data_IF_008612623610
#
_entry.id   IF_008612623610
#
_cell.length_a   1.000
_cell.length_b   1.000
_cell.length_c   1.000
_cell.angle_alpha   90.00
_cell.angle_beta   90.00
_cell.angle_gamma   90.00
#
_symmetry.space_group_name_H-M   'P 1'
#
loop_
_entity.id
_entity.type
_entity.pdbx_description
1 polymer ?
#
# COMPACT_ATOMS: atom_id res chain seq x y z
N UNK A 1 -23.19 27.73 -0.23
CA UNK A 1 -22.86 25.98 -0.97
C UNK A 1 -21.39 26.09 -1.60
N UNK A 2 -21.43 27.27 -2.36
CA UNK A 2 -19.98 27.53 -2.88
C UNK A 2 -19.07 28.25 -1.88
N UNK A 3 -19.38 29.12 -0.87
CA UNK A 3 -18.54 29.56 0.10
C UNK A 3 -17.95 28.26 0.99
N UNK A 4 -18.77 27.23 1.36
CA UNK A 4 -18.95 25.50 2.49
C UNK A 4 -17.59 25.30 1.89
N UNK A 5 -18.10 25.07 0.22
CA UNK A 5 -17.13 24.17 -0.16
C UNK A 5 -15.51 24.74 -0.15
N UNK A 6 -15.53 26.11 -0.25
CA UNK A 6 -14.28 26.73 -0.17
C UNK A 6 -13.62 26.44 0.87
N UNK A 7 -14.29 26.87 1.66
CA UNK A 7 -13.94 26.71 3.29
C UNK A 7 -13.44 25.44 3.81
N UNK A 8 -13.91 24.64 3.44
CA UNK A 8 -13.80 23.16 3.71
C UNK A 8 -12.63 22.40 2.77
N UNK A 9 -12.18 23.25 1.20
CA UNK A 9 -10.85 22.91 0.50
C UNK A 9 -9.77 23.80 0.87
N UNK A 10 -9.76 25.11 1.47
CA UNK A 10 -8.76 25.77 2.49
C UNK A 10 -8.47 24.94 3.54
N UNK A 11 -9.49 24.56 4.50
CA UNK A 11 -9.10 23.52 5.61
C UNK A 11 -8.09 22.68 5.25
N UNK A 12 -8.73 21.64 4.22
CA UNK A 12 -7.92 20.71 4.20
C UNK A 12 -6.53 20.97 3.27
N UNK A 13 -6.39 21.45 2.73
CA UNK A 13 -5.72 22.31 2.08
C UNK A 13 -4.18 22.62 2.69
N UNK A 14 -4.93 23.05 4.10
CA UNK A 14 -3.45 23.59 5.04
C UNK A 14 -3.44 22.71 5.96
N UNK A 15 -4.41 21.31 6.25
CA UNK A 15 -4.43 20.59 7.34
C UNK A 15 -4.06 19.16 7.06
N UNK A 16 -3.79 18.79 5.81
CA UNK A 16 -3.82 17.74 5.06
C UNK A 16 -2.67 17.63 3.56
N UNK A 17 -2.11 16.27 3.63
CA UNK A 17 -1.36 16.64 2.63
C UNK A 17 -1.55 14.93 1.69
N UNK A 18 -2.37 14.59 0.51
CA UNK A 18 -2.46 13.57 -0.02
C UNK A 18 -1.57 13.44 -1.23
N UNK A 19 -0.81 12.32 -1.03
CA UNK A 19 -0.07 12.21 -1.64
C UNK A 19 -0.76 10.91 -2.88
N UNK A 20 -0.34 10.57 -4.34
CA UNK A 20 -0.56 8.99 -4.55
C UNK A 20 0.99 9.07 -5.05
N UNK A 21 1.39 7.78 -4.57
CA UNK A 21 2.67 6.61 -5.17
C UNK A 21 1.98 5.45 -6.19
N UNK A 22 2.95 5.23 -7.54
CA UNK A 22 2.77 4.18 -8.40
C UNK A 22 3.62 3.10 -7.34
N UNK A 23 3.56 2.47 -6.87
CA UNK A 23 4.78 1.10 -6.57
C UNK A 23 4.71 0.15 -7.62
N UNK A 24 6.15 -0.35 -8.41
CA UNK A 24 6.23 -1.08 -9.70
C UNK A 24 7.17 -1.97 -8.74
N UNK A 25 6.89 -3.39 -9.47
CA UNK A 25 7.66 -4.37 -9.05
C UNK A 25 8.16 -5.06 -10.30
N UNK A 26 9.71 -5.28 -10.43
CA UNK A 26 10.12 -5.86 -11.61
C UNK A 26 10.56 -7.63 -10.81
N UNK A 27 10.01 -8.82 -11.74
CA UNK A 27 10.69 -10.33 -10.82
C UNK A 27 11.37 -10.74 -12.38
N UNK A 28 12.00 -11.40 -12.44
CA UNK A 28 12.74 -12.03 -13.42
C UNK A 28 12.54 -13.44 -13.10
N UNK A 29 11.29 -13.90 -13.77
CA UNK A 29 11.41 -15.82 -14.07
C UNK A 29 12.14 -16.54 -15.50
N UNK A 30 13.39 -17.42 -15.30
CA UNK A 30 13.87 -18.08 -16.08
C UNK A 30 14.00 -16.95 -17.15
N UNK A 31 14.79 -15.51 -16.97
CA UNK A 31 15.55 -14.47 -17.81
C UNK A 31 13.88 -13.94 -18.25
N UNK A 32 12.83 -13.75 -17.91
CA UNK A 32 11.87 -13.13 -18.52
C UNK A 32 11.43 -12.93 -17.59
N UNK A 33 11.04 -11.09 -17.65
CA UNK A 33 10.47 -10.43 -17.06
C UNK A 33 9.15 -9.69 -16.43
N UNK A 34 8.48 -10.53 -15.34
CA UNK A 34 6.97 -10.13 -15.06
C UNK A 34 7.53 -8.75 -14.44
N UNK A 35 6.36 -7.79 -14.59
CA UNK A 35 6.19 -6.95 -14.02
C UNK A 35 4.62 -6.88 -13.45
N UNK A 36 4.41 -5.84 -11.98
CA UNK A 36 3.29 -5.95 -11.69
C UNK A 36 3.44 -4.10 -11.04
N UNK A 37 2.03 -3.40 -10.83
CA UNK A 37 2.33 -2.14 -10.47
C UNK A 37 0.98 -2.11 -9.91
N UNK A 38 0.70 -0.89 -8.70
CA UNK A 38 -0.21 -0.37 -8.23
C UNK A 38 -0.39 1.30 -7.67
N UNK A 39 -0.91 2.12 -7.95
CA UNK A 39 -1.13 2.89 -7.43
C UNK A 39 -1.96 3.07 -5.40
N UNK A 40 -1.09 3.73 -5.05
CA UNK A 40 -1.56 4.06 -3.19
C UNK A 40 -1.71 5.07 -3.15
N UNK A 41 -2.25 5.69 -2.27
CA UNK A 41 -3.16 7.24 -1.56
C UNK A 41 -2.64 7.01 0.05
N UNK A 42 -1.48 8.21 0.26
CA UNK A 42 -1.18 8.18 1.42
C UNK A 42 -1.80 9.79 2.19
N UNK A 43 -2.63 9.61 2.88
CA UNK A 43 -3.20 11.11 3.45
C UNK A 43 -3.11 11.15 4.61
N UNK A 44 -1.18 12.68 4.86
CA UNK A 44 -1.54 12.90 6.55
C UNK A 44 -1.62 14.15 7.16
N UNK A 45 -3.13 14.01 8.13
CA UNK A 45 -3.84 15.15 8.35
C UNK A 45 -3.11 15.31 9.68
N UNK A 46 -3.42 16.78 10.06
CA UNK A 46 -2.55 17.34 11.75
C UNK A 46 -4.04 16.53 11.88
N UNK A 47 -3.43 16.28 13.25
CA UNK A 47 -4.27 15.74 14.77
C UNK A 47 -4.51 17.29 15.52
N UNK A 48 -6.09 17.39 15.29
CA UNK A 48 -6.39 18.46 16.33
C UNK A 48 -7.48 18.07 17.44
N UNK A 49 -7.23 17.24 17.46
CA UNK A 49 -7.91 16.40 19.03
C UNK A 49 -6.80 16.50 20.20
N UNK A 50 -7.26 17.63 21.33
CA UNK A 50 -6.45 17.92 22.24
C UNK A 50 -6.12 16.40 23.34
N UNK A 51 -6.79 15.54 23.08
CA UNK A 51 -6.76 14.74 23.95
C UNK A 51 -5.61 13.36 23.35
N UNK A 52 -5.47 13.53 21.98
CA UNK A 52 -4.74 12.36 21.18
C UNK A 52 -3.11 12.94 21.55
N UNK A 53 -2.35 11.82 21.74
CA UNK A 53 -0.71 12.08 22.12
C UNK A 53 -0.19 12.01 20.90
N UNK A 54 -1.13 12.04 19.39
CA UNK A 54 -0.46 11.67 18.18
C UNK A 54 -0.88 13.33 17.60
N UNK A 55 0.35 13.51 17.36
CA UNK A 55 0.31 15.48 16.37
C UNK A 55 -0.36 15.08 15.12
N UNK A 56 -0.53 13.62 14.41
CA UNK A 56 -0.92 13.65 12.99
C UNK A 56 -1.75 12.14 12.85
N UNK A 57 -2.64 11.86 12.39
CA UNK A 57 -3.34 10.95 11.27
C UNK A 57 -2.56 10.70 10.04
N UNK A 58 -2.78 9.33 9.68
CA UNK A 58 -2.18 8.79 8.29
C UNK A 58 -3.60 7.43 7.83
N UNK A 59 -3.63 7.81 7.05
CA UNK A 59 -5.15 7.20 6.21
C UNK A 59 -4.35 6.90 4.26
N UNK A 60 -4.45 5.42 4.69
CA UNK A 60 -4.11 4.96 3.39
C UNK A 60 -5.48 4.20 2.82
N UNK A 61 -5.20 4.10 1.26
CA UNK A 61 -6.31 3.98 0.51
C UNK A 61 -5.28 2.89 -1.01
N UNK A 62 -5.92 1.64 -1.37
CA UNK A 62 -5.58 0.89 -1.90
C UNK A 62 -5.81 -0.07 -2.05
N UNK A 63 -5.29 -1.33 -2.75
CA UNK A 63 -4.75 -2.22 -2.24
C UNK A 63 -3.35 -3.00 -3.08
N UNK A 64 -3.37 -4.36 -2.80
CA UNK A 64 -1.72 -4.76 -2.62
C UNK A 64 -1.41 -4.99 -4.24
N UNK A 65 0.00 -4.81 -4.92
CA UNK A 65 0.49 -4.29 -5.98
C UNK A 65 0.31 -6.27 -6.51
N UNK A 66 0.06 -6.36 -7.28
CA UNK A 66 -0.26 -8.05 -7.84
C UNK A 66 0.63 -7.91 -9.00
N UNK A 67 1.64 -8.81 -9.18
CA UNK A 67 2.34 -9.52 -9.93
C UNK A 67 2.10 -11.28 -10.88
N UNK A 68 1.42 -11.29 -11.78
CA UNK A 68 1.58 -12.45 -11.91
C UNK A 68 3.08 -13.34 -12.30
N UNK A 69 3.01 -15.03 -12.10
CA UNK A 69 4.42 -15.36 -12.39
C UNK A 69 4.22 -16.44 -13.05
N UNK A 70 2.64 -16.53 -13.92
CA UNK A 70 2.17 -17.62 -15.02
C UNK A 70 2.02 -18.46 -13.70
N UNK A 71 2.67 -20.16 -14.61
CA UNK A 71 2.64 -21.02 -13.78
C UNK A 71 2.87 -21.29 -12.32
N UNK A 72 3.97 -20.38 -11.56
CA UNK A 72 4.74 -20.41 -10.91
C UNK A 72 3.55 -19.76 -9.63
N UNK A 73 2.14 -18.84 -9.81
CA UNK A 73 1.53 -18.21 -8.79
C UNK A 73 1.52 -16.95 -8.87
N UNK A 74 0.79 -16.43 -7.61
CA UNK A 74 1.24 -14.52 -7.68
C UNK A 74 1.72 -14.21 -6.61
N UNK A 75 2.33 -13.30 -6.79
CA UNK A 75 3.14 -12.26 -6.00
C UNK A 75 2.32 -11.10 -5.22
N UNK A 76 2.01 -10.43 -4.23
CA UNK A 76 1.02 -9.38 -3.62
C UNK A 76 2.14 -8.80 -2.77
N UNK A 77 2.57 -7.60 -3.12
CA UNK A 77 2.89 -6.68 -1.94
C UNK A 77 1.79 -5.85 -1.37
N UNK A 78 1.82 -6.23 -0.11
CA UNK A 78 0.98 -5.77 0.72
C UNK A 78 1.16 -4.20 1.08
N UNK A 79 -0.21 -3.81 1.68
CA UNK A 79 -0.46 -2.08 2.23
C UNK A 79 0.15 -2.73 3.84
N UNK A 80 1.32 -2.93 3.90
CA UNK A 80 1.62 -3.47 5.40
C UNK A 80 2.98 -3.52 5.39
N UNK A 81 3.76 -2.79 6.01
CA UNK A 81 5.56 -3.33 6.30
C UNK A 81 5.69 -4.72 7.20
N UNK A 82 6.69 -5.45 6.44
CA UNK A 82 7.01 -6.84 7.39
C UNK A 82 7.83 -6.28 8.61
N UNK A 83 9.05 -6.78 9.06
CA UNK A 83 9.65 -7.14 10.14
C UNK A 83 10.13 -5.01 10.71
N UNK A 84 10.62 -4.52 9.56
CA UNK A 84 10.34 -2.96 9.12
C UNK A 84 9.14 -2.37 8.81
N UNK A 85 8.56 -1.92 10.12
CA UNK A 85 7.26 -1.02 10.20
C UNK A 85 7.45 0.27 9.29
N UNK A 86 8.55 0.82 8.99
CA UNK A 86 8.81 1.81 7.62
C UNK A 86 8.72 1.21 6.02
N UNK A 87 8.47 0.15 5.91
CA UNK A 87 8.15 -0.31 4.67
C UNK A 87 6.75 -0.35 4.22
N UNK A 88 5.97 -0.12 5.47
CA UNK A 88 4.00 -0.12 5.21
C UNK A 88 4.52 1.16 4.39
N UNK A 89 2.78 1.15 4.16
CA UNK A 89 2.47 2.48 3.01
C UNK A 89 2.37 4.01 3.99
N UNK A 90 2.40 3.83 5.09
CA UNK A 90 2.69 4.93 5.63
C UNK A 90 3.80 5.75 5.54
N UNK A 91 4.85 5.06 5.48
CA UNK A 91 6.10 5.63 6.10
C UNK A 91 7.25 5.22 4.23
N UNK A 92 6.36 4.19 3.73
CA UNK A 92 7.81 4.19 2.48
C UNK A 92 8.03 5.42 2.03
N UNK A 93 6.42 5.96 1.62
CA UNK A 93 7.18 7.05 0.66
C UNK A 93 8.22 8.07 1.66
N UNK A 94 7.83 8.50 2.96
CA UNK A 94 9.13 9.49 3.82
C UNK A 94 10.31 8.82 3.85
N UNK A 95 10.56 7.21 3.90
CA UNK A 95 12.01 7.01 3.83
C UNK A 95 12.48 6.68 2.46
N UNK A 96 11.23 6.75 1.39
CA UNK A 96 12.11 6.64 0.13
C UNK A 96 12.65 8.15 -0.42
N UNK A 97 11.81 9.11 0.06
CA UNK A 97 12.88 10.44 -0.14
C UNK A 97 13.19 11.46 0.83
N UNK A 98 14.04 10.28 1.58
CA UNK A 98 15.04 10.48 3.00
C UNK A 98 14.48 11.89 4.27
N UNK A 99 13.07 11.50 4.28
CA UNK A 99 12.91 12.12 5.54
C UNK A 99 13.58 11.78 6.98
N UNK A 100 13.74 12.71 7.45
CA UNK A 100 14.92 12.38 8.93
C UNK A 100 14.41 11.12 9.37
N UNK A 101 14.34 10.14 9.66
CA UNK A 101 13.74 9.15 10.48
C UNK A 101 12.78 8.40 9.47
N UNK A 102 12.55 8.24 8.16
CA UNK A 102 11.21 8.10 7.69
C UNK A 102 9.87 8.49 8.09
N UNK A 103 9.93 9.37 9.28
CA UNK A 103 8.78 9.83 9.73
C UNK A 103 8.29 11.30 9.36
N UNK A 104 7.43 11.74 9.67
CA UNK A 104 6.81 13.11 9.38
C UNK A 104 7.17 13.98 9.80
N UNK A 105 7.79 15.12 9.19
CA UNK A 105 8.94 16.38 10.33
C UNK A 105 7.32 17.12 10.94
N UNK A 106 8.49 17.45 12.27
CA UNK A 106 7.58 18.53 13.22
C UNK A 106 8.45 19.89 13.02
N UNK A 107 7.35 20.61 13.33
CA UNK A 107 6.15 20.88 13.34
C UNK A 107 5.21 20.09 12.06
N UNK A 108 4.31 19.57 12.75
CA UNK A 108 3.55 18.98 11.34
C UNK A 108 3.14 19.97 10.37
N UNK A 109 2.96 21.01 10.35
CA UNK A 109 3.10 22.30 9.13
C UNK A 109 3.99 21.94 8.15
N UNK A 110 4.88 21.44 8.53
CA UNK A 110 6.24 21.92 7.82
C UNK A 110 6.55 20.55 7.44
N UNK A 111 6.01 19.64 7.48
CA UNK A 111 6.28 18.03 7.18
C UNK A 111 5.06 17.92 5.89
N UNK A 112 4.00 18.46 6.39
CA UNK A 112 2.60 18.60 5.19
C UNK A 112 3.12 19.71 4.03
N UNK A 113 3.91 20.30 3.82
CA UNK A 113 3.97 21.07 3.03
C UNK A 113 5.71 20.60 2.22
N UNK A 114 5.99 19.64 2.89
CA UNK A 114 7.29 19.19 2.30
C UNK A 114 6.76 17.74 1.37
N UNK A 115 5.33 17.15 1.91
CA UNK A 115 4.73 15.84 1.37
C UNK A 115 4.04 16.75 -0.03
N UNK A 116 3.62 17.82 0.03
CA UNK A 116 3.15 18.45 -1.08
C UNK A 116 3.97 18.74 -1.82
N UNK A 117 5.20 18.71 -1.96
CA UNK A 117 5.94 18.80 -2.92
C UNK A 117 6.88 18.01 -3.51
N UNK A 118 6.55 16.50 -2.91
CA UNK A 118 7.42 15.12 -3.60
C UNK A 118 6.89 15.25 -4.69
N UNK A 119 8.14 14.90 -6.05
CA UNK A 119 7.67 14.26 -7.22
C UNK A 119 8.61 13.75 -7.49
N UNK A 120 8.41 12.73 -8.45
CA UNK A 120 9.63 12.12 -9.28
C UNK A 120 9.60 10.64 -8.71
N UNK A 121 10.91 9.90 -9.01
CA UNK A 121 10.66 8.65 -8.92
C UNK A 121 11.93 8.15 -8.83
N UNK A 122 11.84 6.92 -7.65
CA UNK A 122 13.02 6.42 -6.57
C UNK A 122 13.08 4.58 -6.67
N UNK A 123 14.21 4.48 -7.23
CA UNK A 123 14.19 2.91 -7.17
C UNK A 123 14.39 2.55 -5.68
N UNK A 124 13.75 1.53 -4.99
CA UNK A 124 13.82 1.31 -3.73
C UNK A 124 14.86 -0.01 -3.64
N UNK A 125 15.96 0.12 -2.35
CA UNK A 125 16.34 -1.31 -1.89
C UNK A 125 15.17 -2.03 -1.35
N UNK A 126 14.86 -3.59 -2.34
CA UNK A 126 14.58 -4.43 -1.86
C UNK A 126 14.37 -4.77 -0.83
N UNK A 127 15.07 -4.35 0.74
CA UNK A 127 14.96 -4.40 1.73
C UNK A 127 14.01 -3.56 2.14
N UNK A 128 13.53 -2.26 1.55
CA UNK A 128 12.27 -1.70 2.65
C UNK A 128 11.14 -1.63 1.74
N UNK A 129 10.76 -2.57 0.93
CA UNK A 129 9.96 -2.92 0.45
C UNK A 129 8.50 -3.72 1.33
N UNK A 130 7.39 -3.20 0.94
CA UNK A 130 6.35 -3.57 1.87
C UNK A 130 6.20 -5.26 2.22
N UNK A 131 5.42 -5.92 3.01
CA UNK A 131 5.47 -7.67 3.60
C UNK A 131 4.75 -7.91 2.32
N UNK A 132 5.67 -8.88 1.39
CA UNK A 132 5.09 -9.62 -0.04
C UNK A 132 5.09 -11.30 0.71
N UNK A 133 3.88 -11.63 -0.23
CA UNK A 133 3.34 -12.82 -0.06
C UNK A 133 2.62 -13.33 -1.05
N UNK A 134 2.42 -14.82 -0.88
CA UNK A 134 2.02 -15.68 -1.88
C UNK A 134 0.72 -16.62 -1.37
N UNK A 135 -0.39 -16.80 -2.28
CA UNK A 135 -1.13 -17.95 -1.85
C UNK A 135 -0.68 -19.17 -2.17
N UNK A 136 -0.69 -20.53 -2.08
CA UNK A 136 -0.95 -21.59 -2.15
C UNK A 136 -2.05 -21.76 -2.87
N UNK A 137 -3.35 -21.33 -2.27
CA UNK A 137 -4.72 -21.46 -2.76
C UNK A 137 -5.07 -20.20 -2.52
N UNK A 138 -5.13 -19.67 -3.94
CA UNK A 138 -6.47 -18.00 -4.01
C UNK A 138 -7.42 -18.10 -3.69
N UNK A 139 -7.99 -19.25 -3.42
CA UNK A 139 -9.67 -19.13 -2.74
C UNK A 139 -9.06 -19.67 -1.30
N UNK A 140 -8.15 -20.09 -0.38
CA UNK A 140 -8.44 -20.05 1.05
C UNK A 140 -7.34 -19.12 1.28
N UNK A 141 -7.25 -18.54 2.04
CA UNK A 141 -6.68 -17.18 2.67
C UNK A 141 -5.66 -18.12 3.80
N UNK A 142 -5.57 -19.24 4.18
CA UNK A 142 -5.16 -19.46 5.30
C UNK A 142 -3.63 -20.19 4.82
N UNK A 143 -3.70 -20.23 3.53
CA UNK A 143 -2.36 -20.72 2.24
C UNK A 143 -1.82 -19.34 2.15
N UNK A 144 -1.69 -18.36 3.20
CA UNK A 144 -0.47 -17.25 2.72
C UNK A 144 0.65 -17.49 3.41
N UNK A 145 1.35 -17.14 2.63
CA UNK A 145 2.96 -17.40 3.14
C UNK A 145 3.61 -16.09 2.51
N UNK A 146 4.50 -15.29 3.46
CA UNK A 146 5.83 -14.74 3.59
C UNK A 146 6.48 -15.08 2.24
N UNK A 147 7.06 -14.04 1.69
CA UNK A 147 7.96 -14.02 0.69
C UNK A 147 9.27 -13.56 1.05
N UNK A 148 10.23 -14.09 1.15
CA UNK A 148 11.49 -12.97 1.34
C UNK A 148 11.87 -12.20 0.11
N UNK A 149 11.87 -11.18 0.13
CA UNK A 149 11.97 -9.92 -1.26
C UNK A 149 13.38 -10.26 -2.03
N UNK A 150 14.43 -11.04 -0.84
CA UNK A 150 16.09 -10.87 -1.22
C UNK A 150 16.37 -12.55 -2.10
N UNK A 151 15.29 -13.35 -1.88
CA UNK A 151 15.27 -15.02 -2.07
C UNK A 151 13.98 -15.47 -2.39
N UNK A 152 13.08 -14.53 -3.21
CA UNK A 152 11.78 -15.13 -4.10
C UNK A 152 11.75 -16.55 -4.52
N UNK A 153 13.05 -17.04 -4.89
CA UNK A 153 13.16 -18.44 -5.60
C UNK A 153 12.63 -19.54 -4.38
N UNK A 154 12.93 -19.30 -3.37
CA UNK A 154 12.14 -20.40 -2.03
C UNK A 154 10.79 -20.81 -2.42
N UNK A 155 9.81 -19.60 -2.28
CA UNK A 155 8.43 -19.40 -2.69
C UNK A 155 8.18 -19.83 -4.10
N UNK A 156 8.69 -19.02 -5.33
CA UNK A 156 8.40 -19.67 -6.67
C UNK A 156 9.01 -20.49 -6.90
N UNK A 157 10.36 -21.05 -6.44
CA UNK A 157 11.24 -22.13 -7.42
C UNK A 157 12.32 -21.51 -8.25
N UNK A 158 13.43 -22.18 -8.07
CA UNK A 158 14.54 -21.43 -9.23
C UNK A 158 14.68 -20.96 -9.65
N UNK A 159 15.45 -19.78 -10.00
CA UNK A 159 15.42 -18.96 -11.24
C UNK A 159 14.25 -17.83 -11.41
N UNK A 160 13.65 -17.85 -9.98
CA UNK A 160 12.67 -16.53 -9.55
C UNK A 160 13.44 -15.43 -9.29
N UNK A 161 14.22 -14.35 -9.34
CA UNK A 161 14.47 -13.41 -8.75
C UNK A 161 13.14 -11.80 -8.57
N UNK A 162 13.65 -11.14 -7.47
CA UNK A 162 13.03 -9.81 -7.71
C UNK A 162 14.09 -9.28 -7.89
N UNK A 163 14.03 -8.38 -9.06
CA UNK A 163 15.32 -7.57 -9.64
C UNK A 163 15.15 -5.97 -9.61
N UNK A 164 13.93 -5.88 -9.79
CA UNK A 164 14.02 -4.18 -9.15
C UNK A 164 12.32 -3.88 -8.20
N UNK A 165 12.73 -3.08 -7.73
CA UNK A 165 11.09 -1.98 -7.46
C UNK A 165 11.33 -0.33 -7.36
N UNK A 166 10.17 0.67 -7.61
CA UNK A 166 10.51 1.74 -8.36
C UNK A 166 9.05 2.29 -7.53
N UNK A 167 9.16 3.06 -6.55
CA UNK A 167 8.26 4.38 -6.22
C UNK A 167 8.07 5.57 -7.07
N UNK A 168 7.36 6.09 -7.35
CA UNK A 168 7.08 7.10 -8.43
C UNK A 168 6.03 7.85 -7.59
N UNK A 169 5.77 8.67 -7.62
CA UNK A 169 5.06 10.05 -7.22
C UNK A 169 3.77 10.29 -8.51
N UNK A 170 2.86 10.00 -8.75
CA UNK A 170 1.72 10.43 -9.80
C UNK A 170 0.78 11.07 -9.56
N UNK A 171 0.10 12.03 -9.99
CA UNK A 171 -1.18 13.09 -9.80
C UNK A 171 -1.94 12.57 -9.01
N UNK A 172 -1.98 13.58 -7.91
CA UNK A 172 -3.31 12.56 -7.01
C UNK A 172 -4.44 13.10 -7.41
N UNK A 173 -4.86 14.16 -8.39
CA UNK A 173 -6.03 15.16 -8.53
C UNK A 173 -5.85 16.22 -7.65
N UNK A 174 -7.53 16.78 -7.87
CA UNK A 174 -8.01 17.67 -7.49
C UNK A 174 -8.82 17.54 -6.45
N UNK A 175 -8.91 17.89 -5.15
CA UNK A 175 -10.02 17.55 -4.36
C UNK A 175 -11.32 18.65 -5.09
N UNK A 176 -12.94 18.20 -4.48
CA UNK A 176 -12.96 16.81 -4.21
C UNK A 176 -13.39 15.42 -4.89
N UNK A 177 -12.56 15.83 -6.47
CA UNK A 177 -13.04 15.14 -7.29
C UNK A 177 -12.06 13.90 -7.65
N UNK A 178 -10.87 14.35 -7.08
CA UNK A 178 -9.76 12.63 -6.73
C UNK A 178 -10.36 11.75 -5.91
N UNK A 179 -11.31 12.34 -4.78
CA UNK A 179 -11.55 10.92 -3.87
C UNK A 179 -12.89 10.15 -4.77
N UNK A 180 -13.17 10.52 -6.00
CA UNK A 180 -14.34 9.68 -6.70
C UNK A 180 -13.76 9.41 -7.77
N UNK A 181 -12.05 9.47 -8.00
CA UNK A 181 -11.34 8.70 -9.07
C UNK A 181 -11.63 9.62 -10.37
N UNK A 182 -12.32 10.67 -10.51
CA UNK A 182 -12.49 11.76 -11.41
C UNK A 182 -11.20 12.43 -11.78
N UNK A 183 -10.72 12.80 -11.10
CA UNK A 183 -9.06 13.33 -11.54
C UNK A 183 -8.00 12.55 -10.35
N UNK A 184 -6.67 12.97 -11.01
CA UNK A 184 -5.65 12.28 -10.51
C UNK A 184 -5.60 10.62 -11.15
N UNK A 185 -4.48 10.38 -11.19
CA UNK A 185 -4.57 8.54 -11.26
C UNK A 185 -5.13 7.80 -10.36
N UNK A 186 -6.11 6.50 -10.59
CA UNK A 186 -6.68 6.06 -10.06
C UNK A 186 -5.71 5.52 -9.08
N UNK A 187 -6.75 5.30 -8.01
CA UNK A 187 -6.06 4.46 -6.45
C UNK A 187 -6.14 2.97 -7.64
N UNK A 188 -5.34 1.93 -7.42
CA UNK A 188 -5.31 0.40 -7.59
C UNK A 188 -6.74 0.08 -6.44
N UNK A 189 -7.91 -0.94 -7.39
CA UNK A 189 -8.76 -1.46 -6.88
C UNK A 189 -8.71 -2.71 -7.59
N UNK A 190 -9.82 -3.46 -7.52
CA UNK A 190 -10.62 -5.13 -8.34
C UNK A 190 -8.97 -6.45 -7.59
N UNK A 191 -8.51 -6.31 -6.43
CA UNK A 191 -8.59 -7.47 -5.82
C UNK A 191 -8.92 -8.95 -5.84
N UNK A 192 -10.31 -8.28 -5.49
CA UNK A 192 -11.41 -8.99 -5.38
C UNK A 192 -12.12 -9.91 -6.73
N UNK A 193 -11.26 -9.43 -8.31
CA UNK A 193 -11.00 -10.31 -8.89
C UNK A 193 -10.44 -11.55 -9.19
N UNK A 194 -9.47 -11.44 -8.04
CA UNK A 194 -8.47 -12.22 -8.06
C UNK A 194 -8.96 -13.36 -6.64
N UNK A 195 -8.96 -12.38 -5.50
CA UNK A 195 -9.05 -13.13 -4.09
C UNK A 195 -10.46 -12.98 -4.13
N UNK A 196 -11.51 -13.96 -4.16
CA UNK A 196 -12.97 -13.89 -4.26
C UNK A 196 -13.32 -13.80 -3.00
N UNK A 197 -12.99 -13.65 -2.04
CA UNK A 197 -13.38 -14.05 -0.43
C UNK A 197 -12.93 -12.74 0.29
N UNK A 198 -12.20 -11.84 -0.44
CA UNK A 198 -11.78 -10.76 0.47
C UNK A 198 -13.13 -9.96 0.85
N UNK A 199 -14.41 -10.04 -0.23
CA UNK A 199 -15.66 -9.14 0.06
C UNK A 199 -16.99 -10.07 1.43
N UNK A 200 -16.09 -11.12 1.76
CA UNK A 200 -17.06 -12.00 2.55
C UNK A 200 -16.39 -13.00 3.36
N UNK A 201 -15.12 -11.98 4.67
CA UNK A 201 -14.56 -12.36 5.10
C UNK A 201 -15.52 -13.14 6.52
N UNK A 202 -16.97 -13.20 6.55
CA UNK A 202 -17.83 -13.41 7.30
C UNK A 202 -18.35 -14.48 7.29
N UNK A 203 -18.22 -15.55 5.74
CA UNK A 203 -18.16 -16.70 5.33
C UNK A 203 -17.37 -17.54 5.80
N UNK A 204 -16.18 -17.57 6.47
CA UNK A 204 -15.03 -18.36 7.06
C UNK A 204 -15.18 -18.07 8.77
N UNK A 205 -15.81 -16.95 8.70
CA UNK A 205 -15.97 -16.73 10.57
C UNK A 205 -17.21 -17.75 10.80
N UNK A 206 -18.22 -17.87 10.11
CA UNK A 206 -19.35 -18.60 10.56
C UNK A 206 -19.96 -20.27 9.81
N UNK A 207 -18.83 -21.03 9.11
CA UNK A 207 -18.31 -22.28 9.34
C UNK A 207 -17.95 -22.85 10.11
N UNK A 208 -18.76 -23.65 11.00
CA UNK A 208 -18.50 -24.72 11.93
C UNK A 208 -17.04 -25.46 12.24
N UNK A 209 -17.10 -26.27 10.57
CA UNK A 209 -16.42 -27.06 9.98
C UNK A 209 -15.07 -26.72 9.67
N UNK A 210 -14.87 -25.46 9.83
CA UNK A 210 -14.13 -24.50 9.45
C UNK A 210 -12.90 -24.58 10.06
N UNK A 211 -11.36 -24.57 10.18
CA UNK A 211 -10.32 -24.82 11.41
C UNK A 211 -10.06 -23.49 12.58
N UNK A 212 -11.10 -23.09 11.40
CA UNK A 212 -11.09 -21.25 12.24
C UNK A 212 -12.27 -20.57 13.29
N UNK A 213 -12.06 -20.98 14.53
CA UNK A 213 -12.49 -20.29 15.78
C UNK A 213 -11.66 -18.54 15.88
N UNK A 214 -12.00 -17.58 15.29
CA UNK A 214 -11.99 -16.45 15.29
C UNK A 214 -11.27 -15.60 13.93
N UNK A 215 -9.62 -16.23 13.83
CA UNK A 215 -8.55 -15.75 13.56
C UNK A 215 -8.44 -15.76 12.67
N UNK A 216 -7.95 -14.69 11.20
CA UNK A 216 -7.17 -14.94 10.24
C UNK A 216 -5.87 -14.64 10.40
N UNK A 217 -4.89 -14.70 9.72
CA UNK A 217 -3.97 -14.92 9.49
C UNK A 217 -3.38 -13.11 8.96
N UNK A 218 -2.57 -12.65 10.22
CA UNK A 218 -2.30 -11.10 10.10
C UNK A 218 -2.04 -10.14 9.15
N UNK A 219 -1.67 -11.56 7.68
CA UNK A 219 -0.97 -11.16 6.80
C UNK A 219 -2.31 -9.97 5.66
N UNK A 220 -3.57 -10.64 6.08
CA UNK A 220 -5.04 -10.68 5.09
C UNK A 220 -5.48 -9.24 5.44
N UNK A 221 -4.49 -8.52 6.30
CA UNK A 221 -5.41 -7.32 6.67
C UNK A 221 -4.57 -6.13 5.94
N UNK A 222 -3.01 -6.56 5.27
CA UNK A 222 -2.39 -5.89 4.42
C UNK A 222 -2.93 -5.75 2.79
N UNK A 223 -4.25 -6.45 2.35
CA UNK A 223 -4.38 -6.58 1.14
C UNK A 223 -4.98 -5.60 0.54
N UNK A 224 -5.62 -4.88 1.34
CA UNK A 224 -7.04 -3.49 1.22
C UNK A 224 -6.54 -2.55 1.97
N UNK A 225 -6.94 -1.33 1.63
CA UNK A 225 -7.50 -0.39 2.41
C UNK A 225 -8.74 0.67 1.59
N UNK A 226 -9.59 0.83 2.61
CA UNK A 226 -10.34 1.69 1.90
C UNK A 226 -10.65 3.26 1.68
#
# INVERSE_FOLDING_TARGET
MAFILVGIAVYTAVFSATVRYRLTLEVEVNGERKTGSGVIEVTYSKNNDPISQSEFSIDVRGEAVVIDLGPRGILFALLKGDTDRRSGPEYIVLRAFNFPGGALPLPVRDGLLKVKRLSGKIDLPLTSLPLLVRFRDLNDPMTVERVDPLDIGKSFGAGAKLVRATLEIVPTGIWPFNSYGITGEPVTRGINLRLKWIDHFDQYRSNPSNPFSSTLPPEIGGLRSN
#
